data_IF_622368941558
#
_entry.id   IF_622368941558
#
_cell.length_a   1.000
_cell.length_b   1.000
_cell.length_c   1.000
_cell.angle_alpha   90.00
_cell.angle_beta   90.00
_cell.angle_gamma   90.00
#
_symmetry.space_group_name_H-M   'P 1'
#
loop_
_entity.id
_entity.type
_entity.pdbx_description
1 polymer ?
#
# COMPACT_ATOMS: atom_id res chain seq x y z
N UNK A 1 16.27 21.75 3.45
CA UNK A 1 14.64 21.03 3.59
C UNK A 1 13.68 22.04 3.14
N UNK A 2 12.90 22.10 1.73
CA UNK A 2 11.53 23.13 1.93
C UNK A 2 10.42 22.05 2.50
N UNK A 3 9.89 22.85 3.96
CA UNK A 3 8.82 22.56 4.21
C UNK A 3 7.36 22.90 3.90
N UNK A 4 7.43 23.81 2.76
CA UNK A 4 6.35 24.10 1.94
C UNK A 4 5.73 23.58 0.88
N UNK A 5 4.75 22.63 1.35
CA UNK A 5 4.54 22.06 -0.37
C UNK A 5 3.84 22.91 -1.66
N UNK A 6 4.68 22.39 -2.43
CA UNK A 6 4.17 23.30 -3.93
C UNK A 6 2.64 23.19 -4.48
N UNK A 7 2.63 23.63 -5.57
CA UNK A 7 1.25 23.95 -5.89
C UNK A 7 0.53 22.81 -6.26
N UNK A 8 1.43 22.19 -7.28
CA UNK A 8 1.09 20.54 -7.24
C UNK A 8 0.29 19.75 -6.41
N UNK A 9 1.48 19.61 -5.21
CA UNK A 9 1.47 18.67 -4.05
C UNK A 9 0.04 18.96 -3.22
N UNK A 10 -0.18 20.45 -3.21
CA UNK A 10 -1.61 21.04 -2.55
C UNK A 10 -2.65 20.56 -3.16
N UNK A 11 -3.01 20.78 -4.55
CA UNK A 11 -3.64 20.06 -5.48
C UNK A 11 -4.39 18.68 -5.28
N UNK A 12 -2.77 17.90 -5.04
CA UNK A 12 -3.10 16.10 -4.92
C UNK A 12 -3.36 16.40 -3.34
N UNK A 13 -3.19 16.95 -2.72
CA UNK A 13 -3.69 16.47 -1.23
C UNK A 13 -4.93 16.63 -1.24
N UNK A 14 -5.47 17.90 -1.73
CA UNK A 14 -7.26 18.50 -1.95
C UNK A 14 -7.84 17.28 -2.20
N UNK A 15 -7.32 16.29 -3.58
CA UNK A 15 -8.42 14.81 -4.12
C UNK A 15 -7.93 14.05 -3.33
N UNK A 16 -6.65 13.58 -2.50
CA UNK A 16 -7.04 12.74 -1.56
C UNK A 16 -7.96 13.17 -0.09
N UNK A 17 -7.95 14.53 0.15
CA UNK A 17 -8.65 14.62 1.37
C UNK A 17 -10.14 14.90 0.88
N UNK A 18 -10.68 15.26 -0.09
CA UNK A 18 -12.05 14.98 -0.97
C UNK A 18 -12.46 13.63 -0.69
N UNK A 19 -11.86 12.63 -1.79
CA UNK A 19 -11.90 11.17 -1.96
C UNK A 19 -12.57 10.61 -0.23
N UNK A 20 -11.61 11.16 0.49
CA UNK A 20 -11.22 10.57 2.26
C UNK A 20 -12.66 11.10 2.95
N UNK A 21 -13.09 12.12 2.44
CA UNK A 21 -14.14 13.01 3.37
C UNK A 21 -15.69 12.53 2.65
N UNK A 22 -15.27 12.84 1.57
CA UNK A 22 -16.98 12.08 0.37
C UNK A 22 -16.94 10.49 0.55
N UNK A 23 -16.15 9.53 0.72
CA UNK A 23 -16.11 8.08 0.48
C UNK A 23 -15.67 7.27 1.66
N UNK A 24 -14.66 7.92 2.19
CA UNK A 24 -14.64 6.85 3.43
C UNK A 24 -15.08 7.47 4.81
N UNK A 25 -15.35 8.80 5.06
CA UNK A 25 -15.76 9.30 6.47
C UNK A 25 -16.89 9.12 6.46
N UNK A 26 -18.06 8.69 5.79
CA UNK A 26 -19.28 8.37 6.24
C UNK A 26 -19.36 7.01 6.81
N UNK A 27 -18.42 6.27 6.62
CA UNK A 27 -18.39 4.75 7.09
C UNK A 27 -17.47 4.66 8.26
N UNK A 28 -16.45 5.61 8.62
CA UNK A 28 -15.78 5.05 9.51
C UNK A 28 -15.89 4.30 10.79
N UNK A 29 -17.57 4.87 11.49
CA UNK A 29 -17.23 4.07 12.13
C UNK A 29 -18.18 2.40 11.76
N UNK A 30 -18.70 2.14 10.59
CA UNK A 30 -18.38 0.98 10.76
C UNK A 30 -17.78 0.11 10.07
N UNK A 31 -16.65 0.66 9.75
CA UNK A 31 -15.60 0.34 9.29
C UNK A 31 -14.35 -0.58 10.40
N UNK A 32 -14.58 0.24 11.59
CA UNK A 32 -13.92 0.38 12.91
C UNK A 32 -15.00 -1.04 13.57
N UNK A 33 -16.00 -1.29 13.26
CA UNK A 33 -16.86 -1.92 14.02
C UNK A 33 -17.01 -3.01 13.52
N UNK A 34 -16.00 -3.69 12.41
CA UNK A 34 -16.50 -4.54 10.96
C UNK A 34 -18.10 -4.78 10.32
N UNK A 35 -18.31 -3.68 10.23
CA UNK A 35 -20.24 -3.44 9.56
C UNK A 35 -20.30 -3.46 8.13
N UNK A 36 -18.94 -2.29 7.80
CA UNK A 36 -18.69 -2.24 6.60
C UNK A 36 -17.24 -3.09 5.94
N UNK A 37 -17.48 -3.77 4.92
CA UNK A 37 -16.27 -3.77 4.19
C UNK A 37 -15.34 -3.00 3.43
N UNK A 38 -14.30 -2.76 3.46
CA UNK A 38 -12.97 -1.73 3.14
C UNK A 38 -12.93 -2.57 1.62
N UNK A 39 -13.75 -3.58 1.28
CA UNK A 39 -13.32 -3.96 -0.37
C UNK A 39 -13.43 -3.00 -1.68
N UNK A 40 -14.71 -2.27 -1.54
CA UNK A 40 -15.26 -1.30 -2.01
C UNK A 40 -14.57 -0.27 -2.34
N UNK A 41 -14.26 0.64 -1.64
CA UNK A 41 -13.06 1.11 -0.91
C UNK A 41 -12.15 1.41 -1.58
N UNK A 42 -11.27 0.04 -1.57
CA UNK A 42 -9.75 -0.41 -2.22
C UNK A 42 -9.92 -0.67 -3.53
N UNK A 43 -10.98 -1.14 -3.88
CA UNK A 43 -10.99 -1.16 -5.50
C UNK A 43 -11.36 0.27 -6.25
N UNK A 44 -12.00 0.98 -5.66
CA UNK A 44 -11.98 2.40 -6.31
C UNK A 44 -10.33 2.71 -6.03
N UNK A 45 -9.84 2.82 -5.10
CA UNK A 45 -8.68 3.15 -4.87
C UNK A 45 -7.48 2.39 -5.32
N UNK A 46 -7.57 1.68 -5.89
CA UNK A 46 -6.45 0.90 -7.53
C UNK A 46 -7.06 1.48 -8.51
N UNK A 47 -8.48 1.63 -9.12
CA UNK A 47 -8.97 2.30 -10.06
C UNK A 47 -8.20 3.99 -10.13
N UNK A 48 -8.01 4.37 -8.86
CA UNK A 48 -7.68 5.83 -8.86
C UNK A 48 -6.02 5.97 -9.04
N UNK A 49 -5.49 4.70 -8.46
CA UNK A 49 -4.05 4.73 -8.63
C UNK A 49 -3.39 5.10 -7.46
N UNK A 50 -4.26 5.06 -6.31
CA UNK A 50 -3.89 5.63 -4.87
C UNK A 50 -3.00 4.35 -4.28
N UNK A 51 -2.91 3.36 -4.85
CA UNK A 51 -2.48 1.57 -4.35
C UNK A 51 -1.03 1.71 -4.96
N UNK A 52 -0.37 2.35 -6.28
CA UNK A 52 0.42 2.42 -7.21
C UNK A 52 1.33 4.05 -7.06
N UNK A 53 1.31 4.50 -6.51
CA UNK A 53 1.36 6.19 -6.10
C UNK A 53 3.30 5.86 -6.32
N UNK A 54 4.11 5.43 -5.74
CA UNK A 54 5.16 5.14 -5.88
C UNK A 54 5.26 3.97 -6.85
N UNK A 55 4.84 3.16 -7.33
CA UNK A 55 5.28 2.08 -8.37
C UNK A 55 5.58 2.77 -9.32
N UNK A 56 6.48 2.22 -10.16
CA UNK A 56 7.04 2.37 -11.77
C UNK A 56 6.04 2.25 -12.67
N UNK A 57 5.61 3.54 -13.49
CA UNK A 57 4.82 3.24 -14.64
C UNK A 57 4.65 1.71 -15.41
N UNK A 58 6.33 0.98 -15.65
CA UNK A 58 6.43 -0.17 -16.51
C UNK A 58 5.39 -1.14 -15.69
N UNK A 59 5.10 -1.00 -14.55
CA UNK A 59 4.38 -1.98 -13.81
C UNK A 59 2.87 -2.10 -13.23
N UNK A 60 2.16 -0.44 -14.05
CA UNK A 60 1.11 -0.21 -13.79
C UNK A 60 0.76 1.06 -13.01
N UNK A 61 1.66 1.65 -11.71
CA UNK A 61 1.80 2.47 -11.19
C UNK A 61 1.82 3.99 -11.66
N UNK A 62 1.96 4.92 -10.94
CA UNK A 62 2.17 6.22 -11.21
C UNK A 62 3.62 6.80 -11.11
N UNK A 63 4.13 5.92 -10.51
CA UNK A 63 5.65 6.88 -10.40
C UNK A 63 6.02 8.08 -10.15
N UNK A 64 5.23 8.38 -8.86
CA UNK A 64 5.51 9.42 -8.34
C UNK A 64 6.32 9.44 -7.54
N UNK A 65 6.49 10.94 -6.38
CA UNK A 65 7.23 10.77 -5.51
C UNK A 65 6.46 10.56 -4.31
N UNK A 66 7.52 10.18 -3.29
CA UNK A 66 7.14 9.45 -1.87
C UNK A 66 6.20 10.60 -1.16
N UNK A 67 6.42 11.80 -1.73
CA UNK A 67 5.84 13.23 -0.73
C UNK A 67 4.43 12.82 -1.31
N UNK A 68 3.88 12.42 -2.47
CA UNK A 68 2.53 12.36 -3.10
C UNK A 68 2.03 11.24 -2.33
N UNK A 69 2.84 9.82 -1.89
CA UNK A 69 2.48 8.67 -0.83
C UNK A 69 1.82 9.03 0.36
N UNK A 70 2.97 9.97 1.40
CA UNK A 70 2.78 10.50 2.46
C UNK A 70 1.36 11.17 2.51
N UNK A 71 1.61 12.19 1.27
CA UNK A 71 0.23 13.30 1.66
C UNK A 71 -1.74 12.01 1.08
N UNK A 72 -1.18 11.02 0.38
CA UNK A 72 -2.41 10.71 0.38
C UNK A 72 -2.81 9.32 1.33
N UNK A 73 -1.52 9.13 2.09
CA UNK A 73 -2.11 8.22 3.40
C UNK A 73 -2.39 8.88 4.22
N UNK A 74 -1.77 10.17 4.43
CA UNK A 74 -2.18 11.37 5.25
C UNK A 74 -3.68 11.39 5.38
N UNK A 75 -4.07 11.88 4.49
CA UNK A 75 -5.46 12.09 4.10
C UNK A 75 -6.30 11.13 4.49
N UNK A 76 -6.19 10.40 3.85
CA UNK A 76 -6.93 8.83 3.87
C UNK A 76 -7.00 8.40 5.66
N UNK A 77 -5.69 8.05 6.20
CA UNK A 77 -5.68 8.22 7.90
C UNK A 77 -6.40 8.82 8.94
N UNK A 78 -6.57 10.59 8.48
CA UNK A 78 -7.84 11.58 9.05
C UNK A 78 -9.07 11.08 8.90
N UNK A 79 -9.14 9.90 7.97
CA UNK A 79 -10.75 9.53 7.48
C UNK A 79 -11.05 7.74 8.07
N UNK A 80 -9.56 7.40 8.14
CA UNK A 80 -10.24 5.72 8.80
C UNK A 80 -8.54 5.14 8.69
N UNK A 81 -8.11 5.11 9.79
CA UNK A 81 -6.73 4.41 9.99
C UNK A 81 -7.10 3.07 9.27
N UNK A 82 -8.21 1.53 9.80
CA UNK A 82 -7.64 0.99 8.36
C UNK A 82 -7.79 0.98 7.22
N UNK A 83 -8.31 1.70 6.79
CA UNK A 83 -8.42 1.87 5.06
C UNK A 83 -6.92 2.22 4.37
N UNK A 84 -6.70 3.33 5.22
CA UNK A 84 -5.08 4.02 4.97
C UNK A 84 -3.87 2.72 5.29
N UNK A 85 -4.36 2.30 6.52
CA UNK A 85 -3.29 0.79 6.54
C UNK A 85 -3.56 -0.44 5.21
N UNK A 86 -4.78 -0.23 4.70
CA UNK A 86 -4.93 -1.21 3.64
C UNK A 86 -3.86 -0.74 2.40
N UNK A 87 -3.55 0.47 2.33
CA UNK A 87 -3.09 1.26 0.86
C UNK A 87 -1.60 0.52 1.73
N UNK A 88 -1.71 1.59 2.57
CA UNK A 88 0.03 1.63 2.75
C UNK A 88 0.64 0.26 3.07
N UNK A 89 0.33 -0.36 3.62
CA UNK A 89 0.95 -2.15 3.96
C UNK A 89 0.63 -2.86 2.91
N UNK A 90 0.21 -2.57 1.37
CA UNK A 90 0.42 -3.16 0.33
C UNK A 90 1.30 -2.57 -0.15
N UNK A 91 1.31 -1.77 -0.27
CA UNK A 91 2.34 -0.86 -0.97
C UNK A 91 4.20 -1.27 -0.83
N UNK A 92 4.02 -1.40 0.90
CA UNK A 92 5.25 -1.64 1.05
C UNK A 92 5.51 -2.99 0.61
N UNK A 93 4.53 -4.06 0.74
CA UNK A 93 5.08 -5.25 0.28
C UNK A 93 6.22 -5.89 -1.41
N UNK A 94 5.40 -4.48 -1.82
CA UNK A 94 6.07 -4.41 -3.53
C UNK A 94 7.38 -3.99 -3.27
N UNK A 95 7.78 -3.43 -2.44
CA UNK A 95 9.60 -2.86 -2.20
C UNK A 95 10.37 -3.94 -2.24
N UNK A 96 10.37 -4.71 -1.80
CA UNK A 96 11.26 -6.33 -1.88
C UNK A 96 11.40 -6.94 -3.32
N UNK A 97 9.86 -7.14 -3.98
CA UNK A 97 10.09 -7.36 -5.00
C UNK A 97 10.60 -6.43 -6.43
N UNK A 98 9.78 -5.06 -6.60
CA UNK A 98 10.75 -3.99 -7.29
C UNK A 98 12.38 -4.01 -7.07
N UNK A 99 12.93 -4.15 -6.00
CA UNK A 99 14.17 -3.99 -5.84
C UNK A 99 14.95 -5.27 -5.76
N UNK A 100 14.68 -6.55 -5.56
CA UNK A 100 15.26 -7.66 -5.76
C UNK A 100 15.04 -8.66 -6.27
N UNK A 101 13.52 -8.72 -6.78
CA UNK A 101 12.99 -9.24 -8.20
C UNK A 101 13.28 -9.26 -9.03
N UNK A 102 13.55 -11.10 -9.57
CA UNK A 102 13.46 -10.41 -11.26
C UNK A 102 12.33 -10.03 -12.11
N UNK A 103 12.68 -9.85 -13.08
CA UNK A 103 11.90 -9.11 -14.15
C UNK A 103 10.34 -9.97 -14.17
N UNK A 104 10.58 -11.28 -14.40
CA UNK A 104 9.35 -12.19 -14.54
C UNK A 104 8.37 -12.16 -12.30
N UNK A 105 9.38 -11.71 -12.09
CA UNK A 105 8.67 -12.00 -10.78
C UNK A 105 8.04 -10.24 -10.30
N UNK A 106 8.58 -9.21 -11.16
CA UNK A 106 7.77 -7.72 -11.46
C UNK A 106 6.38 -8.13 -11.58
N UNK A 107 6.32 -8.88 -12.85
CA UNK A 107 5.27 -8.98 -13.54
C UNK A 107 4.55 -9.85 -12.94
N UNK A 108 4.77 -11.16 -12.36
CA UNK A 108 3.81 -12.04 -12.10
C UNK A 108 3.12 -11.53 -10.90
N UNK A 109 3.61 -10.66 -9.74
CA UNK A 109 3.37 -10.42 -8.33
C UNK A 109 2.60 -9.22 -8.42
N UNK A 110 3.89 -7.44 -8.87
CA UNK A 110 2.96 -6.44 -8.93
C UNK A 110 2.59 -6.15 -9.80
N UNK A 111 2.15 -5.77 -10.74
CA UNK A 111 1.41 -5.64 -11.91
C UNK A 111 0.26 -6.78 -11.20
N UNK A 112 -0.59 -7.23 -11.22
CA UNK A 112 -1.66 -7.59 -10.74
C UNK A 112 -2.03 -6.92 -9.63
N UNK A 113 -1.44 -6.87 -8.38
CA UNK A 113 -1.51 -6.55 -7.09
C UNK A 113 -1.71 -4.71 -7.36
N UNK A 114 -0.81 -4.23 -8.06
CA UNK A 114 -1.39 -2.25 -9.02
C UNK A 114 -3.13 -2.46 -9.07
N UNK A 115 -3.21 -3.05 -9.94
CA UNK A 115 -4.87 -3.71 -10.85
C UNK A 115 -5.20 -3.73 -9.69
N UNK A 116 -5.47 -4.09 -8.48
CA UNK A 116 -6.43 -4.71 -7.59
C UNK A 116 -6.83 -6.33 -7.46
N UNK A 117 -5.99 -6.94 -8.53
CA UNK A 117 -6.77 -8.26 -9.62
C UNK A 117 -5.94 -9.01 -7.82
N UNK A 118 -5.00 -9.08 -7.12
CA UNK A 118 -4.51 -10.09 -6.24
C UNK A 118 -4.40 -8.88 -4.97
N UNK A 119 -3.88 -9.40 -3.61
CA UNK A 119 -3.77 -8.83 -2.90
C UNK A 119 -2.52 -9.28 -2.11
N UNK A 120 -1.68 -8.65 -0.94
CA UNK A 120 -0.63 -9.34 -0.56
C UNK A 120 -0.82 -8.93 0.64
N UNK A 121 0.46 -9.78 1.74
CA UNK A 121 0.16 -9.29 3.41
C UNK A 121 1.96 -9.36 3.64
N UNK A 122 2.40 -8.56 4.32
CA UNK A 122 3.77 -8.93 4.89
C UNK A 122 3.85 -9.20 6.39
N UNK A 123 4.12 -10.36 6.50
CA UNK A 123 4.48 -11.17 7.29
C UNK A 123 5.83 -11.12 8.12
N UNK A 124 6.72 -10.40 9.16
CA UNK A 124 7.92 -9.95 9.56
C UNK A 124 7.84 -10.20 10.66
N UNK A 125 6.89 -10.38 11.52
CA UNK A 125 7.45 -10.20 13.38
C UNK A 125 7.25 -11.92 13.58
N UNK A 126 8.13 -11.87 14.31
CA UNK A 126 7.92 -12.95 15.25
C UNK A 126 7.52 -13.30 16.48
N UNK A 127 7.16 -14.21 17.43
CA UNK A 127 7.02 -14.43 18.86
C UNK A 127 8.25 -13.61 19.81
N UNK A 128 9.41 -14.03 18.91
CA UNK A 128 11.10 -13.74 19.41
C UNK A 128 11.53 -12.27 19.21
N UNK A 129 10.76 -11.64 17.75
CA UNK A 129 11.71 -10.88 16.86
C UNK A 129 10.59 -9.78 16.29
N UNK A 130 10.82 -8.91 17.01
CA UNK A 130 9.80 -7.84 16.79
C UNK A 130 10.59 -6.47 15.99
N UNK A 131 11.15 -5.37 16.45
CA UNK A 131 12.05 -4.01 16.60
C UNK A 131 13.05 -4.99 15.82
N UNK A 132 13.90 -5.83 16.59
CA UNK A 132 15.15 -6.71 16.50
C UNK A 132 14.52 -7.49 14.99
N UNK A 133 14.35 -7.09 13.65
CA UNK A 133 14.32 -8.13 12.30
C UNK A 133 15.93 -8.83 12.05
N UNK A 134 17.06 -8.33 12.71
CA UNK A 134 18.00 -9.32 12.55
C UNK A 134 17.93 -10.84 13.60
N UNK A 135 17.13 -10.65 14.07
CA UNK A 135 16.40 -11.57 15.34
C UNK A 135 15.75 -13.06 14.70
N UNK A 136 14.74 -12.57 13.22
CA UNK A 136 14.41 -13.80 12.86
C UNK A 136 14.99 -14.97 12.77
N UNK A 137 14.40 -16.34 13.50
CA UNK A 137 14.36 -17.21 13.03
C UNK A 137 13.28 -18.39 12.39
N UNK A 138 12.76 -17.85 11.56
CA UNK A 138 11.72 -18.52 10.51
C UNK A 138 13.06 -18.94 8.93
N UNK A 139 13.30 -20.06 8.84
CA UNK A 139 14.03 -20.55 7.48
C UNK A 139 13.26 -21.02 6.47
N UNK A 140 13.87 -21.17 5.86
CA UNK A 140 12.98 -21.71 4.44
C UNK A 140 14.72 -22.73 3.80
N UNK A 141 13.44 -23.78 3.23
CA UNK A 141 14.50 -24.69 2.96
C UNK A 141 14.14 -24.99 1.61
N UNK A 142 14.84 -24.85 0.27
CA UNK A 142 14.63 -25.59 -0.82
C UNK A 142 14.39 -26.66 -1.55
N UNK A 143 13.31 -27.38 -1.29
CA UNK A 143 12.73 -28.46 -1.52
C UNK A 143 12.29 -28.88 -3.37
N UNK A 144 12.98 -29.95 -3.68
CA UNK A 144 12.16 -30.38 -5.13
C UNK A 144 11.64 -28.68 -5.97
N UNK A 145 12.73 -27.45 -6.20
CA UNK A 145 12.23 -26.45 -6.84
C UNK A 145 11.76 -25.37 -5.93
N UNK A 146 11.23 -25.98 -4.47
CA UNK A 146 10.13 -25.01 -4.10
C UNK A 146 10.46 -24.94 -2.52
N UNK A 147 10.21 -23.55 -2.10
CA UNK A 147 10.23 -23.20 -0.80
C UNK A 147 9.89 -23.89 0.67
N UNK A 148 9.74 -24.74 1.42
CA UNK A 148 9.09 -25.36 2.73
C UNK A 148 9.54 -24.41 4.06
#
# INVERSE_FOLDING_TARGET
MNTVLTEEERALQMIYKEYADERIRPHTLEIDKGLFSVEPLLKEMHELGFCGIVIPKEYGGLGSSYVHYVLAVEELSKASGPVAKSVSGQTNMCFPILHYGTEAQKQKYVVPWVKGEKRSAFTLTEPGAGSDAAGMQTTAELINGEFV
#
